data_IF_488734361056
#
_entry.id   IF_488734361056
#
_cell.length_a   1.000
_cell.length_b   1.000
_cell.length_c   1.000
_cell.angle_alpha   90.00
_cell.angle_beta   90.00
_cell.angle_gamma   90.00
#
_symmetry.space_group_name_H-M   'P 1'
#
loop_
_entity.id
_entity.type
_entity.pdbx_description
1 polymer ?
#
# COMPACT_ATOMS: atom_id res chain seq x y z
N UNK A 1 31.08 6.74 26.60
CA UNK A 1 30.64 5.42 26.81
C UNK A 1 29.44 4.89 27.00
N UNK A 2 28.17 5.69 28.08
CA UNK A 2 27.16 5.40 28.12
C UNK A 2 26.41 6.12 27.08
N UNK A 3 26.11 7.02 26.17
CA UNK A 3 26.02 8.26 25.57
C UNK A 3 25.25 6.92 24.07
N UNK A 4 26.95 6.47 23.79
CA UNK A 4 26.70 4.98 22.21
C UNK A 4 25.90 4.40 22.96
N UNK A 5 25.57 3.94 23.81
CA UNK A 5 24.84 2.95 24.31
C UNK A 5 23.44 3.39 24.03
N UNK A 6 23.08 4.05 24.31
CA UNK A 6 21.66 4.76 24.69
C UNK A 6 20.87 5.20 23.39
N UNK A 7 22.45 5.46 22.49
CA UNK A 7 21.96 5.65 21.05
C UNK A 7 21.67 4.11 20.13
N UNK A 8 22.53 3.73 20.45
CA UNK A 8 21.91 1.92 19.89
C UNK A 8 20.87 1.31 20.40
N UNK A 9 20.78 1.76 21.85
CA UNK A 9 19.20 1.09 22.44
C UNK A 9 18.02 1.72 22.01
N UNK A 10 17.75 3.07 21.63
CA UNK A 10 16.86 3.99 20.91
C UNK A 10 16.84 3.91 19.09
N UNK A 11 17.88 3.53 18.45
CA UNK A 11 17.83 2.91 17.42
C UNK A 11 17.15 1.71 17.04
N UNK A 12 17.21 0.52 17.94
CA UNK A 12 17.44 -1.01 18.13
C UNK A 12 15.33 -0.83 18.16
N UNK A 13 14.96 -0.08 19.31
CA UNK A 13 13.25 0.17 19.60
C UNK A 13 13.12 1.10 18.10
N UNK A 14 13.44 1.71 17.61
CA UNK A 14 13.24 2.53 16.22
C UNK A 14 12.83 1.37 15.27
N UNK A 15 13.92 0.45 15.01
CA UNK A 15 13.54 -0.08 14.35
C UNK A 15 12.16 -1.69 14.20
N UNK A 16 12.85 -1.83 15.60
CA UNK A 16 11.47 -3.15 16.43
C UNK A 16 9.98 -2.50 16.29
N UNK A 17 9.77 -1.14 16.48
CA UNK A 17 8.31 -0.94 16.19
C UNK A 17 7.95 -1.55 14.69
N UNK A 18 6.61 -2.15 14.91
CA UNK A 18 6.48 -2.88 13.00
C UNK A 18 6.06 -1.74 12.48
N UNK A 19 6.56 -0.82 11.67
CA UNK A 19 6.20 -0.29 11.06
C UNK A 19 5.07 -0.48 10.31
N UNK A 20 4.10 -0.10 11.16
CA UNK A 20 2.54 -0.49 9.85
C UNK A 20 2.71 0.63 9.11
N UNK A 21 3.03 0.63 8.26
CA UNK A 21 3.05 0.65 6.75
C UNK A 21 2.18 -0.39 6.77
N UNK A 22 0.73 -0.04 6.48
CA UNK A 22 -0.18 -0.50 5.83
C UNK A 22 -0.02 -0.51 4.24
N UNK A 23 0.92 -1.34 3.88
CA UNK A 23 1.10 -1.43 2.94
C UNK A 23 0.54 -1.91 1.91
N UNK A 24 -0.31 -0.85 1.35
CA UNK A 24 -1.03 -1.27 0.25
C UNK A 24 -0.59 -3.15 -0.46
N UNK A 25 -1.39 -3.81 0.17
CA UNK A 25 -1.08 -5.45 -0.43
C UNK A 25 -1.44 -5.56 -1.79
N UNK A 26 -0.66 -6.84 -2.52
CA UNK A 26 -0.97 -6.75 -3.89
C UNK A 26 -2.67 -7.26 -3.93
N UNK A 27 -3.34 -7.68 -2.96
CA UNK A 27 -4.43 -8.45 -2.91
C UNK A 27 -5.15 -6.94 -2.82
N UNK A 28 -5.68 -6.21 -2.03
CA UNK A 28 -5.97 -5.30 -2.31
C UNK A 28 -6.19 -4.70 -3.68
N UNK A 29 -5.08 -4.39 -4.35
CA UNK A 29 -4.62 -3.90 -6.06
C UNK A 29 -5.60 -4.55 -6.83
N UNK A 30 -5.66 -6.05 -6.65
CA UNK A 30 -6.29 -7.20 -7.18
C UNK A 30 -7.92 -7.34 -7.20
N UNK A 31 -8.37 -6.66 -6.15
CA UNK A 31 -9.70 -6.71 -5.75
C UNK A 31 -10.34 -5.21 -6.63
N UNK A 32 -9.39 -4.12 -6.31
CA UNK A 32 -9.94 -3.06 -7.05
C UNK A 32 -9.92 -2.95 -8.63
N UNK A 33 -9.38 -4.17 -9.11
CA UNK A 33 -8.94 -3.58 -10.62
C UNK A 33 -9.53 -4.97 -10.93
N UNK A 34 -10.93 -5.90 -10.53
CA UNK A 34 -12.01 -7.20 -10.70
C UNK A 34 -12.59 -6.08 -11.79
N UNK A 35 -12.98 -5.04 -11.58
CA UNK A 35 -14.08 -4.53 -12.09
C UNK A 35 -13.92 -3.87 -13.78
N UNK A 36 -12.12 -4.07 -14.04
CA UNK A 36 -11.62 -3.37 -15.46
C UNK A 36 -11.58 -5.68 -16.17
N UNK A 37 -12.11 -6.31 -15.42
CA UNK A 37 -11.69 -7.52 -16.31
C UNK A 37 -12.58 -7.53 -17.16
N UNK A 38 -14.07 -6.91 -17.25
CA UNK A 38 -15.20 -6.95 -18.27
C UNK A 38 -14.88 -5.88 -19.31
N UNK A 39 -14.08 -4.63 -19.11
CA UNK A 39 -13.31 -3.78 -20.23
C UNK A 39 -12.40 -4.36 -20.87
N UNK A 40 -11.29 -5.21 -20.21
CA UNK A 40 -10.27 -5.87 -21.25
C UNK A 40 -10.27 -7.13 -21.88
N UNK A 41 -12.02 -7.64 -21.57
CA UNK A 41 -12.36 -9.08 -22.19
C UNK A 41 -13.22 -8.79 -23.32
N UNK A 42 -13.35 -7.28 -23.59
CA UNK A 42 -14.81 -6.77 -24.33
C UNK A 42 -16.20 -7.12 -23.77
N UNK A 43 -16.75 -6.93 -23.01
CA UNK A 43 -17.92 -7.61 -21.81
C UNK A 43 -18.71 -6.81 -21.50
N UNK A 44 -17.91 -5.59 -20.90
CA UNK A 44 -18.74 -4.38 -20.37
C UNK A 44 -18.16 -3.09 -20.25
N UNK A 45 -18.64 -2.19 -19.91
CA UNK A 45 -18.36 -0.70 -19.66
C UNK A 45 -17.26 -0.65 -18.84
N UNK A 46 -16.54 1.00 -18.95
CA UNK A 46 -15.14 0.98 -18.34
C UNK A 46 -15.51 2.12 -16.99
N UNK A 47 -17.12 2.08 -16.31
CA UNK A 47 -17.44 3.01 -15.79
C UNK A 47 -16.96 2.03 -14.22
N UNK A 48 -17.33 0.67 -14.04
CA UNK A 48 -16.49 0.32 -13.31
C UNK A 48 -15.11 -0.14 -12.45
N UNK A 49 -14.59 0.11 -13.81
CA UNK A 49 -13.11 0.24 -13.59
C UNK A 49 -12.46 1.58 -13.40
N UNK A 50 -13.07 2.09 -13.76
CA UNK A 50 -12.73 4.03 -13.33
C UNK A 50 -12.66 4.08 -11.86
N UNK A 51 -14.00 3.65 -11.45
CA UNK A 51 -14.58 3.63 -10.17
C UNK A 51 -13.31 3.27 -9.05
N UNK A 52 -12.64 1.87 -9.10
CA UNK A 52 -11.94 0.79 -8.77
C UNK A 52 -10.15 1.27 -8.44
N UNK A 53 -9.97 1.78 -9.62
CA UNK A 53 -8.50 2.40 -10.34
C UNK A 53 -8.81 4.20 -9.35
N UNK A 54 -9.99 4.95 -9.20
CA UNK A 54 -9.74 5.77 -8.48
C UNK A 54 -9.94 5.70 -6.68
N UNK A 55 -10.20 4.33 -6.42
CA UNK A 55 -10.41 3.81 -4.90
C UNK A 55 -8.99 3.83 -4.76
N UNK A 56 -8.24 2.68 -5.54
CA UNK A 56 -6.98 2.32 -5.60
C UNK A 56 -6.23 3.47 -5.70
N UNK A 57 -6.19 4.55 -6.00
CA UNK A 57 -4.94 6.05 -6.41
C UNK A 57 -5.54 6.68 -4.81
N UNK A 58 -6.81 6.62 -3.90
CA UNK A 58 -7.06 6.86 -2.88
C UNK A 58 -5.91 6.55 -2.00
N UNK A 59 -6.29 5.20 -1.69
CA UNK A 59 -5.85 4.35 -0.91
C UNK A 59 -4.08 4.20 -1.08
N UNK A 60 -3.13 4.31 -2.05
CA UNK A 60 -2.15 4.68 -2.74
C UNK A 60 -1.42 5.86 -1.69
N UNK A 61 -2.26 6.63 -1.95
CA UNK A 61 -2.53 8.60 -1.58
C UNK A 61 -1.84 8.35 0.16
N UNK A 62 -3.15 7.44 0.35
CA UNK A 62 -3.27 7.68 2.16
C UNK A 62 -1.99 7.22 2.17
N UNK A 63 -1.78 6.52 2.16
CA UNK A 63 -0.56 4.34 2.94
C UNK A 63 1.09 5.47 2.30
N UNK A 64 1.39 6.30 1.75
CA UNK A 64 2.12 7.33 1.86
C UNK A 64 3.66 6.39 0.86
N UNK A 65 3.10 5.79 -0.63
CA UNK A 65 4.50 5.66 -0.76
C UNK A 65 5.75 5.21 -0.33
N UNK A 66 5.63 4.43 0.51
CA UNK A 66 6.69 3.33 0.59
C UNK A 66 6.72 2.30 -0.08
N UNK A 67 7.27 2.28 -1.81
CA UNK A 67 7.40 0.91 -2.32
C UNK A 67 7.08 -0.13 -2.18
N UNK A 68 5.95 -1.54 -2.33
CA UNK A 68 6.03 -2.76 -1.19
C UNK A 68 7.48 -3.08 -2.11
N UNK A 69 7.84 -3.31 -0.36
CA UNK A 69 9.65 -4.12 -0.85
C UNK A 69 9.37 -5.52 -0.95
#
# INVERSE_FOLDING_TARGET
MIGKIVCLVVFCMAIVVPRHAEALSCYQVIYNLIGCLSYITNIGDLEDCCHGVRALHRAAFNQGHQQTA
#
